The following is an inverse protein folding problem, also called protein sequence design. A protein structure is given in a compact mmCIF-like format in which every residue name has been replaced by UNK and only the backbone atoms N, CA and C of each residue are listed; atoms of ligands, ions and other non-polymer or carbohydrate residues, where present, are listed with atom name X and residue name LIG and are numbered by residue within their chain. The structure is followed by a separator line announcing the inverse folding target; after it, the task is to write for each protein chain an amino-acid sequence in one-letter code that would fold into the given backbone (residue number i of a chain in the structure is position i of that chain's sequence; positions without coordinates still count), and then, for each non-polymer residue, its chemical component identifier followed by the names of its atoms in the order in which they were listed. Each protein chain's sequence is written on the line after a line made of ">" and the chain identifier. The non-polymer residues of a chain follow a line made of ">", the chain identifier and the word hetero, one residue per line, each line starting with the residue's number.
data_IF_520882547519
#
_entry.id   IF_520882547519
#
_cell.length_a   1.000
_cell.length_b   1.000
_cell.length_c   1.000
_cell.angle_alpha   90.00
_cell.angle_beta   90.00
_cell.angle_gamma   90.00
#
_symmetry.space_group_name_H-M   'P 1'
#
loop_
_entity.id
_entity.type
_entity.pdbx_description
1 polymer ?
#
# COMPACT_ATOMS: atom_id res chain seq x y z
N UNK A 1 27.22 29.98 -6.36
CA UNK A 1 26.54 29.08 -6.95
C UNK A 1 25.64 28.51 -7.18
N UNK A 2 24.61 28.73 -7.94
CA UNK A 2 22.64 28.25 -8.06
C UNK A 2 22.92 26.85 -8.35
N UNK A 3 22.57 26.01 -7.63
CA UNK A 3 21.66 24.86 -8.01
C UNK A 3 21.22 25.25 -9.14
N UNK A 4 21.30 24.63 -10.40
CA UNK A 4 20.50 24.33 -11.37
C UNK A 4 19.39 23.22 -10.77
N UNK A 5 18.12 23.39 -10.43
CA UNK A 5 16.92 22.64 -10.04
C UNK A 5 17.19 22.15 -11.08
N UNK A 6 17.21 20.53 -11.07
CA UNK A 6 16.63 20.34 -12.61
C UNK A 6 15.35 20.24 -12.74
N UNK A 7 15.14 20.45 -14.20
CA UNK A 7 13.78 20.81 -14.63
C UNK A 7 13.11 19.13 -14.47
N UNK A 8 12.00 19.47 -13.94
CA UNK A 8 11.61 18.42 -12.44
C UNK A 8 10.17 17.98 -14.05
N UNK A 9 10.07 16.76 -14.69
CA UNK A 9 8.94 17.15 -15.41
C UNK A 9 7.96 17.15 -14.67
N UNK A 10 7.13 18.09 -14.94
CA UNK A 10 5.88 18.27 -14.51
C UNK A 10 4.31 17.43 -14.46
N UNK A 11 4.88 16.65 -15.59
CA UNK A 11 3.37 15.63 -15.65
C UNK A 11 3.62 14.24 -15.14
N UNK A 12 2.66 13.93 -14.21
CA UNK A 12 2.07 13.25 -13.55
C UNK A 12 1.04 12.23 -13.99
N UNK A 13 1.16 10.91 -14.17
CA UNK A 13 -0.40 10.24 -15.55
C UNK A 13 -1.51 10.14 -14.19
N UNK A 14 -1.45 10.31 -13.26
CA UNK A 14 -2.56 10.35 -12.31
C UNK A 14 -4.02 11.29 -12.51
N UNK A 15 -5.01 11.18 -12.06
CA UNK A 15 -5.91 12.03 -12.19
C UNK A 15 -6.00 12.83 -10.85
N UNK A 16 -5.81 14.63 -10.86
CA UNK A 16 -5.73 14.85 -9.39
C UNK A 16 -6.20 15.20 -8.57
N UNK A 17 -7.66 14.69 -8.86
CA UNK A 17 -8.58 14.70 -7.71
C UNK A 17 -9.12 12.52 -8.06
N UNK A 18 -9.20 11.97 -6.53
CA UNK A 18 -9.71 10.91 -6.88
C UNK A 18 -10.82 10.29 -7.73
N UNK A 19 -10.47 9.52 -8.70
CA UNK A 19 -12.01 8.78 -9.62
C UNK A 19 -13.10 8.59 -8.22
N UNK A 20 -14.05 8.25 -9.13
CA UNK A 20 -15.05 8.06 -8.17
C UNK A 20 -15.21 6.38 -7.86
N UNK A 21 -14.82 6.32 -6.92
CA UNK A 21 -14.68 5.20 -6.32
C UNK A 21 -16.07 4.11 -5.81
N UNK A 22 -16.60 2.82 -6.26
CA UNK A 22 -17.80 2.12 -6.02
C UNK A 22 -17.30 0.53 -5.56
N UNK A 23 -17.44 0.37 -4.35
CA UNK A 23 -17.25 -1.18 -3.69
C UNK A 23 -18.54 -1.99 -3.33
N UNK A 24 -18.68 -2.92 -4.33
CA UNK A 24 -20.08 -3.90 -3.65
C UNK A 24 -19.01 -5.19 -3.92
N UNK A 25 -19.60 -6.01 -2.63
CA UNK A 25 -20.07 -7.18 -2.49
C UNK A 25 -20.67 -7.90 -3.40
N UNK A 26 -20.51 -8.96 -3.77
CA UNK A 26 -20.51 -10.16 -5.19
C UNK A 26 -20.53 -10.93 -4.19
N UNK A 27 -22.34 -11.98 -5.31
CA UNK A 27 -21.88 -13.54 -5.47
C UNK A 27 -21.20 -14.07 -6.21
N UNK A 28 -19.77 -14.35 -6.13
CA UNK A 28 -19.32 -14.70 -6.90
C UNK A 28 -18.50 -16.51 -6.31
N UNK A 29 -17.56 -17.18 -7.12
CA UNK A 29 -17.02 -18.04 -6.61
C UNK A 29 -15.36 -17.73 -6.09
N UNK A 30 -15.69 -18.14 -5.13
CA UNK A 30 -14.09 -17.92 -3.98
C UNK A 30 -13.09 -18.04 -5.01
N UNK A 31 -11.85 -17.05 -5.13
CA UNK A 31 -10.70 -17.66 -5.96
C UNK A 31 -9.60 -17.34 -4.88
N UNK A 32 -8.49 -17.86 -5.22
CA UNK A 32 -7.54 -17.79 -4.44
C UNK A 32 -6.44 -16.56 -5.67
N UNK A 33 -6.07 -15.90 -4.97
CA UNK A 33 -4.93 -14.59 -5.74
C UNK A 33 -3.56 -15.36 -5.85
N UNK A 34 -3.03 -15.18 -6.65
CA UNK A 34 -1.43 -14.91 -6.78
C UNK A 34 -1.23 -14.14 -6.65
N UNK A 35 -0.96 -13.09 -5.69
CA UNK A 35 -0.08 -11.94 -5.48
C UNK A 35 1.58 -12.09 -4.72
N UNK A 36 2.49 -11.25 -6.02
CA UNK A 36 3.33 -11.01 -5.92
C UNK A 36 4.19 -9.87 -5.39
N UNK A 37 2.91 -9.01 -5.49
CA UNK A 37 3.19 -7.37 -4.84
C UNK A 37 3.87 -7.44 -3.50
N UNK A 38 4.97 -6.69 -3.44
CA UNK A 38 5.13 -6.24 -1.94
C UNK A 38 4.23 -6.12 -1.24
N UNK A 39 4.54 -6.12 0.21
CA UNK A 39 3.72 -5.29 1.56
C UNK A 39 3.34 -3.97 1.31
N UNK A 40 2.26 -3.40 1.06
CA UNK A 40 1.81 -2.19 1.21
C UNK A 40 2.30 -1.16 -0.08
N UNK A 41 3.13 -1.72 -0.83
CA UNK A 41 3.73 -0.85 -2.01
C UNK A 41 3.61 -1.34 -3.42
N UNK A 42 3.08 -2.22 -3.97
CA UNK A 42 1.98 -2.89 -4.98
C UNK A 42 3.87 -3.52 -5.98
N UNK A 43 5.11 -3.45 -5.57
CA UNK A 43 6.03 -3.71 -6.46
C UNK A 43 6.13 -4.77 -7.16
N UNK A 44 6.20 -5.28 -8.40
CA UNK A 44 6.40 -7.26 -8.63
C UNK A 44 8.09 -7.14 -8.59
N UNK A 45 8.58 -8.07 -7.48
CA UNK A 45 10.51 -8.50 -7.39
C UNK A 45 10.55 -8.85 -8.30
N UNK A 46 10.57 -8.18 -9.94
CA UNK A 46 11.14 -8.57 -11.11
C UNK A 46 12.38 -7.52 -11.80
N UNK A 47 12.68 -8.13 -12.74
CA UNK A 47 13.81 -7.18 -13.23
C UNK A 47 13.35 -6.68 -14.29
N UNK A 48 12.58 -5.36 -15.02
CA UNK A 48 12.08 -4.66 -15.40
C UNK A 48 10.44 -4.57 -15.45
N UNK A 49 10.10 -5.32 -14.26
CA UNK A 49 8.92 -4.70 -13.54
C UNK A 49 8.75 -3.38 -13.27
N UNK A 50 7.45 -2.50 -13.23
CA UNK A 50 7.50 -1.45 -13.24
C UNK A 50 6.32 -1.20 -12.79
N UNK A 51 5.98 -0.62 -11.63
CA UNK A 51 4.42 -0.47 -10.81
C UNK A 51 4.70 1.32 -11.03
N UNK A 52 3.57 1.76 -11.23
CA UNK A 52 3.07 3.28 -10.48
C UNK A 52 2.39 3.35 -9.76
N UNK A 53 1.69 3.97 -8.23
CA UNK A 53 0.56 3.77 -8.04
C UNK A 53 0.53 5.18 -7.32
N UNK A 54 -0.13 5.95 -6.62
CA UNK A 54 -0.81 7.05 -5.97
C UNK A 54 -1.33 6.64 -4.34
N UNK A 55 -1.94 8.15 -3.79
CA UNK A 55 -2.19 7.93 -2.30
C UNK A 55 -3.10 9.50 -3.23
N UNK A 56 -4.15 9.79 -1.98
CA UNK A 56 -5.35 10.84 -2.60
C UNK A 56 -5.99 10.54 -0.59
N UNK A 57 -5.67 12.25 -0.44
CA UNK A 57 -5.97 12.30 1.00
C UNK A 57 -7.21 13.14 1.32
N UNK A 58 -7.92 12.88 2.11
CA UNK A 58 -9.42 13.41 2.81
C UNK A 58 -9.26 14.85 3.05
N UNK A 59 -10.04 15.99 3.09
CA UNK A 59 -11.16 15.65 2.61
C UNK A 59 -11.70 15.95 1.06
N UNK A 60 -10.80 16.29 0.70
CA UNK A 60 -10.90 16.71 -1.06
C UNK A 60 -10.53 15.86 -2.20
N UNK A 61 -9.65 14.83 -1.54
CA UNK A 61 -9.61 13.30 -2.25
C UNK A 61 -8.49 13.93 -3.32
N UNK A 62 -7.35 15.09 -2.63
CA UNK A 62 -6.64 15.33 -3.65
C UNK A 62 -5.35 14.31 -3.91
N UNK A 63 -4.90 14.31 -5.41
CA UNK A 63 -3.52 13.75 -4.86
C UNK A 63 -2.58 14.31 -4.38
N UNK A 64 -1.66 13.51 -3.48
CA UNK A 64 -0.45 14.16 -2.04
C UNK A 64 0.67 13.30 -2.96
N UNK A 65 0.72 12.08 -3.24
CA UNK A 65 1.47 11.50 -3.93
C UNK A 65 1.64 10.81 -4.56
N UNK A 66 2.79 9.89 -5.56
CA UNK A 66 2.98 8.88 -6.58
C UNK A 66 4.04 8.27 -6.04
N UNK A 67 4.13 6.96 -6.42
CA UNK A 67 5.80 6.36 -6.27
C UNK A 67 5.77 5.88 -7.51
N UNK A 68 6.73 5.67 -8.50
CA UNK A 68 7.08 5.15 -9.34
C UNK A 68 8.11 3.67 -8.86
N UNK A 69 8.16 2.61 -8.68
CA UNK A 69 9.04 1.30 -8.76
C UNK A 69 9.40 0.69 -9.68
N UNK A 70 10.82 0.93 -10.09
CA UNK A 70 11.12 0.06 -11.52
C UNK A 70 12.40 -1.47 -10.66
N UNK A 71 11.86 -2.38 -10.86
CA UNK A 71 13.16 -3.45 -10.83
C UNK A 71 14.27 -3.05 -11.42
N UNK A 72 14.85 -3.00 -11.27
CA UNK A 72 16.60 -2.35 -12.37
C UNK A 72 17.05 -3.68 -12.66
N UNK A 73 17.68 -4.73 -11.39
CA UNK A 73 18.96 -5.55 -11.28
C UNK A 73 18.66 -6.31 -10.58
N UNK A 74 19.26 -8.21 -10.97
CA UNK A 74 19.03 -8.88 -9.78
C UNK A 74 20.34 -8.10 -8.63
N UNK A 75 20.10 -8.30 -7.11
CA UNK A 75 20.90 -8.04 -6.39
C UNK A 75 20.66 -9.04 -5.43
N UNK A 76 21.30 -8.78 -4.17
CA UNK A 76 21.56 -9.97 -3.15
C UNK A 76 21.72 -8.91 -1.93
N UNK A 77 20.91 -9.67 -0.67
CA UNK A 77 21.08 -8.99 0.79
C UNK A 77 21.18 -10.25 1.39
N UNK A 78 22.80 -10.15 2.39
CA UNK A 78 22.98 -11.07 2.60
C UNK A 78 23.55 -12.70 1.79
N UNK A 79 22.34 -13.50 2.30
CA UNK A 79 22.51 -14.88 1.79
C UNK A 79 21.28 -14.49 0.69
N UNK A 80 20.65 -14.19 0.82
CA UNK A 80 19.35 -14.04 -0.35
C UNK A 80 19.45 -13.30 -1.44
N UNK A 81 18.94 -13.93 -2.70
CA UNK A 81 18.91 -13.62 -3.78
C UNK A 81 17.43 -12.34 -4.25
N UNK A 82 17.43 -11.54 -4.43
CA UNK A 82 16.53 -10.88 -4.44
C UNK A 82 16.61 -9.29 -6.03
N UNK A 83 15.60 -8.41 -6.24
CA UNK A 83 15.60 -7.46 -6.70
C UNK A 83 15.95 -6.18 -6.41
N UNK A 84 16.89 -5.30 -6.79
CA UNK A 84 17.23 -4.00 -6.56
C UNK A 84 15.81 -3.22 -7.14
N UNK A 85 15.12 -2.28 -6.30
CA UNK A 85 13.94 -1.77 -7.05
C UNK A 85 14.26 -0.47 -6.45
N UNK A 86 14.32 0.35 -7.53
CA UNK A 86 14.15 1.92 -7.47
C UNK A 86 13.49 2.84 -7.17
N UNK A 87 13.60 3.52 -6.38
CA UNK A 87 12.02 3.85 -6.12
C UNK A 87 12.01 5.97 -6.39
N UNK A 88 11.34 6.40 -7.15
CA UNK A 88 11.10 7.54 -7.61
C UNK A 88 9.46 8.08 -6.72
N UNK A 89 9.73 9.16 -6.19
CA UNK A 89 8.66 9.35 -5.68
C UNK A 89 7.90 10.96 -6.45
N UNK A 90 6.59 11.37 -7.02
CA UNK A 90 6.16 12.87 -6.72
C UNK A 90 5.32 12.91 -5.54
N UNK A 91 5.53 14.48 -5.17
CA UNK A 91 4.66 15.25 -4.92
C UNK A 91 4.11 16.91 -5.33
N UNK A 92 3.16 17.31 -5.05
CA UNK A 92 2.37 18.72 -5.92
C UNK A 92 3.53 19.68 -5.88
N UNK A 93 4.24 19.73 -4.89
CA UNK A 93 4.89 20.91 -4.62
C UNK A 93 6.97 20.55 -5.34
N UNK A 94 6.94 19.53 -5.15
CA UNK A 94 8.50 18.76 -5.18
C UNK A 94 8.93 18.86 -6.72
N UNK A 95 7.58 18.06 -7.61
CA UNK A 95 7.54 17.26 -8.77
C UNK A 95 8.11 15.84 -8.63
N UNK A 96 8.66 15.46 -9.80
CA UNK A 96 9.44 14.00 -9.42
C UNK A 96 11.14 13.98 -9.30
N UNK A 97 11.17 13.04 -7.70
CA UNK A 97 12.55 13.05 -6.86
C UNK A 97 12.95 11.84 -7.07
N UNK A 98 14.27 11.69 -7.71
CA UNK A 98 14.53 10.36 -8.55
C UNK A 98 15.56 9.96 -7.29
N UNK A 99 15.33 8.63 -7.09
CA UNK A 99 16.01 7.61 -6.47
C UNK A 99 15.89 8.35 -4.71
N UNK A 100 14.45 8.58 -4.30
CA UNK A 100 14.03 8.57 -2.79
C UNK A 100 14.16 7.08 -2.00
N UNK A 101 14.35 6.40 -2.42
CA UNK A 101 14.59 5.23 -2.11
C UNK A 101 15.34 4.23 -3.18
N UNK A 102 16.41 3.62 -2.30
CA UNK A 102 16.74 2.14 -2.91
C UNK A 102 16.19 0.92 -2.32
N UNK A 103 15.34 -0.05 -2.50
CA UNK A 103 14.75 -1.39 -1.68
C UNK A 103 15.21 -2.53 -2.59
N UNK A 104 14.86 -3.30 -1.64
CA UNK A 104 15.45 -4.79 -2.13
C UNK A 104 14.19 -5.48 -1.68
N UNK A 105 14.16 -6.39 -2.68
CA UNK A 105 12.78 -7.48 -2.27
C UNK A 105 12.55 -8.59 -3.27
N UNK A 106 12.35 -9.84 -2.79
CA UNK A 106 11.59 -11.26 -3.62
C UNK A 106 10.64 -11.56 -3.27
N UNK A 107 10.03 -12.10 -4.58
CA UNK A 107 9.20 -12.75 -4.13
C UNK A 107 9.80 -14.44 -4.63
N UNK A 108 9.06 -15.22 -3.42
CA UNK A 108 9.15 -16.39 -3.34
C UNK A 108 8.21 -17.51 -4.19
N UNK A 109 7.91 -18.96 -3.72
CA UNK A 109 6.95 -19.46 -3.83
C UNK A 109 5.81 -19.04 -3.10
N UNK A 110 5.93 -19.16 -1.94
CA UNK A 110 4.95 -18.92 -0.86
C UNK A 110 4.87 -17.60 -0.34
N UNK A 111 5.61 -16.37 -0.51
CA UNK A 111 5.80 -15.04 0.13
C UNK A 111 6.61 -13.74 -0.79
N UNK A 112 5.85 -12.35 -0.44
CA UNK A 112 6.52 -11.33 -1.23
C UNK A 112 7.11 -10.79 -0.09
N UNK A 113 8.52 -10.22 0.00
CA UNK A 113 9.03 -9.85 1.06
C UNK A 113 9.97 -8.92 0.73
N UNK A 114 9.96 -8.16 1.34
CA UNK A 114 11.21 -6.86 1.62
C UNK A 114 11.99 -7.33 2.24
N UNK A 115 13.54 -6.93 1.80
CA UNK A 115 14.87 -7.54 2.48
C UNK A 115 15.82 -6.20 2.77
N UNK A 116 15.55 -4.98 2.54
CA UNK A 116 16.06 -3.91 2.31
C UNK A 116 15.29 -2.63 2.07
N UNK A 117 15.75 -1.47 2.49
CA UNK A 117 15.41 -0.50 2.60
C UNK A 117 16.81 0.44 2.72
N UNK A 118 17.07 1.18 1.50
CA UNK A 118 18.27 2.45 1.81
C UNK A 118 17.64 3.62 0.99
N UNK A 119 17.77 4.89 1.66
CA UNK A 119 17.43 6.14 1.60
C UNK A 119 18.44 7.60 1.93
N UNK A 120 18.33 8.46 1.76
CA UNK A 120 18.76 9.67 2.21
C UNK A 120 18.15 10.40 3.69
N UNK A 121 18.59 10.28 4.42
CA UNK A 121 18.02 11.05 5.64
C UNK A 121 19.17 12.06 6.07
N UNK A 122 18.60 13.79 5.96
CA UNK A 122 19.63 14.49 5.61
C UNK A 122 20.75 14.23 5.06
N UNK A 123 21.91 14.49 5.32
CA UNK A 123 23.31 14.25 4.86
C UNK A 123 23.41 12.88 4.57
N UNK A 124 22.64 12.22 5.43
CA UNK A 124 23.13 10.55 5.49
C UNK A 124 22.65 9.71 4.84
N UNK A 125 23.17 8.45 4.09
CA UNK A 125 22.48 7.38 3.82
C UNK A 125 22.14 6.18 4.70
N UNK A 126 20.76 5.59 4.89
CA UNK A 126 20.69 4.97 5.92
C UNK A 126 20.57 3.99 5.41
N UNK A 127 20.38 2.33 5.92
CA UNK A 127 20.47 1.44 4.94
C UNK A 127 19.99 0.24 6.50
N UNK A 128 18.31 -0.17 5.93
CA UNK A 128 18.44 -0.66 7.31
C UNK A 128 17.86 -2.02 6.06
N UNK A 129 18.06 -3.64 7.00
CA UNK A 129 18.03 -4.84 6.40
C UNK A 129 16.72 -5.85 7.47
N UNK A 130 16.34 -6.69 6.91
CA UNK A 130 15.83 -8.16 7.81
C UNK A 130 15.83 -8.47 8.56
N UNK A 131 17.52 -8.47 9.18
CA UNK A 131 18.22 -8.65 10.14
C UNK A 131 18.29 -7.36 11.21
N UNK A 132 17.85 -5.84 10.99
CA UNK A 132 18.10 -5.13 11.90
C UNK A 132 16.33 -4.90 13.16
N UNK A 133 16.73 -4.68 13.87
CA UNK A 133 15.98 -4.50 14.90
C UNK A 133 14.52 -3.65 14.77
N UNK A 134 13.58 -4.31 14.41
CA UNK A 134 12.20 -3.46 13.98
C UNK A 134 12.08 -3.25 12.37
N UNK A 135 12.72 -3.52 12.29
CA UNK A 135 12.85 -3.64 10.64
C UNK A 135 11.41 -4.47 9.74
N UNK A 136 11.06 -5.30 10.53
CA UNK A 136 10.09 -6.19 10.64
C UNK A 136 8.52 -4.82 10.37
N UNK A 137 8.52 -4.20 11.44
CA UNK A 137 7.31 -3.36 11.80
C UNK A 137 6.93 -2.39 10.73
N UNK A 138 7.85 -1.88 10.08
CA UNK A 138 7.47 -0.99 9.04
C UNK A 138 7.45 -1.88 7.41
N UNK A 139 8.49 -3.06 7.42
CA UNK A 139 8.37 -3.59 6.40
C UNK A 139 8.44 -4.90 6.41
N UNK A 140 8.30 -5.97 5.40
CA UNK A 140 8.19 -7.30 5.95
C UNK A 140 8.19 -8.37 4.54
N UNK A 141 7.29 -9.95 5.55
CA UNK A 141 6.54 -10.40 4.29
C UNK A 141 5.25 -10.64 4.15
N UNK A 142 4.61 -10.98 3.30
CA UNK A 142 2.97 -10.93 2.94
C UNK A 142 3.28 -12.23 2.45
N UNK A 143 1.93 -14.01 2.49
CA UNK A 143 1.79 -14.66 1.73
C UNK A 143 1.70 -14.37 0.52
N UNK A 144 2.18 -14.84 -0.86
CA UNK A 144 1.92 -14.85 -2.02
C UNK A 144 0.81 -15.45 -2.52
N UNK A 145 -0.35 -16.50 -2.13
CA UNK A 145 -1.29 -17.14 -1.76
C UNK A 145 -2.17 -16.94 -1.30
N UNK A 146 -2.89 -15.45 -1.72
CA UNK A 146 -4.42 -15.33 -0.88
C UNK A 146 -6.17 -15.86 -0.73
N UNK A 147 -6.21 -16.20 -0.11
CA UNK A 147 -7.94 -16.44 -0.06
C UNK A 147 -8.63 -16.35 1.17
N UNK A 148 -9.58 -16.34 1.01
CA UNK A 148 -10.96 -16.28 1.98
C UNK A 148 -10.84 -17.26 2.37
N UNK A 149 -10.54 -17.64 4.09
CA UNK A 149 -10.08 -18.67 4.42
C UNK A 149 -11.25 -18.99 5.67
N UNK A 150 -11.90 -18.20 5.67
CA UNK A 150 -13.23 -17.60 7.10
C UNK A 150 -12.14 -17.14 8.08
N UNK A 151 -11.05 -16.41 8.13
CA UNK A 151 -10.53 -16.47 9.56
C UNK A 151 -10.29 -15.10 10.20
N UNK A 152 -10.97 -14.19 9.53
CA UNK A 152 -11.85 -12.88 9.78
C UNK A 152 -12.95 -13.05 9.01
N UNK A 153 -14.00 -13.21 10.64
CA UNK A 153 -15.73 -13.58 10.35
C UNK A 153 -16.61 -12.36 10.13
N UNK A 154 -17.37 -11.91 9.21
CA UNK A 154 -18.07 -10.74 9.26
C UNK A 154 -19.29 -11.21 10.45
N UNK A 155 -19.71 -9.95 11.59
CA UNK A 155 -20.20 -10.01 12.05
C UNK A 155 -21.69 -9.48 11.80
N UNK A 156 -22.98 -9.99 12.22
CA UNK A 156 -24.49 -9.53 11.62
C UNK A 156 -24.38 -7.38 12.29
N UNK A 157 -24.02 -7.03 12.72
CA UNK A 157 -23.69 -5.81 13.18
C UNK A 157 -22.72 -5.09 12.13
N UNK A 158 -21.94 -5.97 11.06
CA UNK A 158 -21.15 -5.38 9.91
C UNK A 158 -19.84 -5.13 10.48
N UNK A 159 -19.49 -5.56 12.18
CA UNK A 159 -18.09 -5.47 12.43
C UNK A 159 -17.32 -6.89 11.91
N UNK A 160 -16.13 -7.17 12.18
CA UNK A 160 -15.12 -8.74 11.95
C UNK A 160 -14.65 -8.96 13.28
N UNK A 161 -14.68 -10.44 13.30
CA UNK A 161 -13.55 -10.73 14.43
C UNK A 161 -12.88 -12.07 13.80
N UNK A 162 -12.17 -11.97 14.59
CA UNK A 162 -10.57 -12.53 14.08
C UNK A 162 -11.07 -14.48 14.88
N UNK A 163 -11.04 -15.53 13.94
CA UNK A 163 -11.20 -16.97 14.87
C UNK A 163 -9.68 -17.43 15.01
N UNK A 164 -8.46 -16.62 14.58
CA UNK A 164 -7.24 -17.24 14.96
C UNK A 164 -6.68 -16.11 15.37
N UNK A 165 -5.75 -16.54 16.82
CA UNK A 165 -4.48 -15.34 16.72
C UNK A 165 -3.99 -14.71 15.84
N UNK A 166 -3.79 -13.41 15.69
CA UNK A 166 -3.23 -13.01 14.43
C UNK A 166 -1.56 -13.32 15.01
N UNK A 167 -0.90 -13.69 13.98
CA UNK A 167 0.48 -14.42 14.58
C UNK A 167 1.51 -12.87 14.95
N UNK A 168 2.84 -13.04 15.50
CA UNK A 168 3.32 -12.08 15.80
C UNK A 168 3.97 -11.48 14.61
N UNK A 169 4.02 -12.33 13.51
CA UNK A 169 4.50 -11.91 12.17
C UNK A 169 3.79 -10.67 11.99
N UNK A 170 4.45 -9.62 11.28
CA UNK A 170 4.15 -8.03 10.93
C UNK A 170 2.88 -8.27 10.00
N UNK A 171 2.66 -8.78 9.39
CA UNK A 171 1.02 -8.56 8.14
C UNK A 171 0.43 -9.96 8.33
N UNK A 172 -0.35 -10.15 8.67
CA UNK A 172 -1.04 -11.01 8.71
C UNK A 172 -2.22 -10.89 7.63
N UNK A 173 -2.48 -11.74 6.86
CA UNK A 173 -3.23 -11.16 5.47
C UNK A 173 -4.73 -12.20 5.31
N UNK A 174 -5.55 -11.83 5.17
CA UNK A 174 -7.20 -12.27 5.19
C UNK A 174 -8.11 -11.82 4.50
N UNK A 175 -8.37 -12.90 3.82
CA UNK A 175 -9.28 -12.62 2.16
C UNK A 175 -10.69 -12.39 3.20
N UNK A 176 -11.52 -11.64 2.14
CA UNK A 176 -12.78 -11.41 3.13
C UNK A 176 -13.79 -11.01 2.25
N UNK A 177 -13.91 -11.98 1.09
CA UNK A 177 -14.88 -12.12 0.04
C UNK A 177 -14.49 -11.58 -0.95
N UNK A 178 -15.22 -11.13 -2.10
CA UNK A 178 -15.26 -10.72 -3.39
C UNK A 178 -16.21 -9.33 -3.86
N UNK A 179 -15.63 -8.73 -4.55
CA UNK A 179 -16.45 -7.46 -4.55
C UNK A 179 -15.70 -7.53 -6.07
N UNK A 180 -17.01 -6.32 -6.56
CA UNK A 180 -17.01 -5.53 -7.87
C UNK A 180 -16.11 -4.28 -7.41
N UNK A 181 -15.20 -3.93 -8.01
CA UNK A 181 -14.28 -2.69 -7.67
C UNK A 181 -14.57 -1.90 -8.06
N UNK A 182 -15.51 -0.42 -8.74
CA UNK A 182 -15.03 0.11 -9.79
C UNK A 182 -14.10 1.64 -9.75
N UNK A 183 -13.73 1.67 -10.60
CA UNK A 183 -12.93 3.45 -10.27
C UNK A 183 -12.93 4.34 -11.30
N UNK A 184 -13.95 5.14 -11.46
CA UNK A 184 -14.31 5.93 -13.04
C UNK A 184 -15.23 4.71 -13.40
N UNK A 185 -14.45 5.12 -15.00
CA UNK A 185 -15.14 3.88 -15.96
C UNK A 185 -14.99 2.70 -15.66
N UNK A 186 -14.49 2.12 -14.84
CA UNK A 186 -13.22 1.10 -14.94
C UNK A 186 -13.85 0.05 -13.84
N UNK A 187 -13.85 -1.11 -14.42
CA UNK A 187 -14.55 -2.00 -13.06
C UNK A 187 -13.91 -3.49 -13.13
N UNK A 188 -13.86 -3.83 -12.19
CA UNK A 188 -12.71 -5.10 -11.48
C UNK A 188 -13.08 -6.48 -10.61
N UNK A 189 -13.12 -7.25 -10.80
CA UNK A 189 -13.29 -8.35 -9.69
C UNK A 189 -12.53 -8.71 -8.78
N UNK A 190 -12.41 -8.42 -7.83
CA UNK A 190 -11.00 -8.45 -6.60
C UNK A 190 -11.37 -9.12 -5.40
N UNK A 191 -10.80 -9.76 -4.76
CA UNK A 191 -10.35 -10.66 -3.54
C UNK A 191 -10.55 -9.32 -2.17
N UNK A 192 -11.29 -8.97 -1.78
CA UNK A 192 -10.82 -7.58 -0.35
C UNK A 192 -10.08 -8.69 0.15
N UNK A 193 -8.70 -7.90 1.12
CA UNK A 193 -8.02 -8.60 1.57
C UNK A 193 -7.26 -7.30 3.38
N UNK A 194 -7.56 -7.87 3.70
CA UNK A 194 -7.17 -7.00 4.84
C UNK A 194 -5.77 -7.82 5.52
N UNK A 195 -5.05 -6.36 5.84
CA UNK A 195 -3.71 -6.51 6.15
C UNK A 195 -4.13 -5.97 7.70
N UNK A 196 -3.00 -7.00 8.74
CA UNK A 196 -3.41 -6.49 10.25
C UNK A 196 -2.27 -6.88 11.00
N UNK A 197 -1.30 -5.77 11.49
CA UNK A 197 0.16 -6.29 12.02
C UNK A 197 -0.17 -6.15 13.54
N UNK A 198 0.09 -7.38 13.95
CA UNK A 198 -0.23 -8.07 15.10
C UNK A 198 -1.85 -8.16 15.41
N UNK A 199 -2.12 -7.62 17.47
CA UNK A 199 -3.44 -7.81 17.89
C UNK A 199 -4.19 -6.75 17.19
N UNK A 200 -5.32 -6.71 16.62
CA UNK A 200 -6.37 -5.33 16.55
C UNK A 200 -5.94 -4.28 17.97
N UNK A 201 -5.41 -3.33 17.79
CA UNK A 201 -5.48 -2.48 18.78
C UNK A 201 -5.13 -1.25 18.18
N UNK A 202 -5.81 -0.01 19.37
CA UNK A 202 -6.12 1.47 19.05
C UNK A 202 -5.34 2.18 18.30
N UNK A 203 -3.64 1.71 18.56
CA UNK A 203 -2.75 2.77 18.15
C UNK A 203 -2.14 1.58 16.70
N UNK A 204 -2.65 0.60 16.27
CA UNK A 204 -2.62 0.06 14.87
C UNK A 204 -2.70 0.90 13.61
N UNK A 205 -2.84 0.20 12.66
CA UNK A 205 -2.90 0.49 11.45
C UNK A 205 -3.65 -0.62 10.65
N UNK A 206 -5.00 -0.55 10.29
CA UNK A 206 -5.10 -1.76 9.32
C UNK A 206 -5.09 -1.25 7.71
N UNK A 207 -4.83 -2.04 7.18
CA UNK A 207 -4.17 -1.78 5.52
C UNK A 207 -5.88 -3.01 5.18
N UNK A 208 -6.30 -2.24 3.53
CA UNK A 208 -7.77 -3.32 3.30
C UNK A 208 -7.27 -2.81 1.48
N UNK A 209 -6.72 -4.30 1.29
CA UNK A 209 -6.56 -4.29 -0.54
C UNK A 209 -7.47 -4.18 -1.43
N UNK A 210 -7.63 -4.66 -2.22
CA UNK A 210 -8.33 -4.88 -3.32
C UNK A 210 -7.79 -5.66 -4.47
N UNK A 211 -7.75 -6.94 -4.40
CA UNK A 211 -6.36 -7.53 -5.28
C UNK A 211 -7.22 -8.31 -6.34
N UNK A 212 -7.09 -8.02 -7.55
CA UNK A 212 -7.74 -8.26 -8.78
C UNK A 212 -7.19 -10.23 -8.79
N UNK A 213 -7.96 -10.23 -9.88
CA UNK A 213 -8.17 -12.07 -10.33
C UNK A 213 -5.94 -12.22 -11.06
N UNK A 214 -5.87 -11.14 -11.73
CA UNK A 214 -4.35 -11.30 -11.86
C UNK A 214 -3.49 -11.06 -10.77
N UNK A 215 -3.99 -10.80 -9.70
CA UNK A 215 -2.95 -10.87 -8.35
C UNK A 215 -2.29 -9.61 -8.16
N UNK A 216 -2.86 -8.22 -8.63
CA UNK A 216 -2.66 -6.72 -8.91
C UNK A 216 -3.44 -6.01 -7.84
N UNK A 217 -2.73 -5.29 -7.24
CA UNK A 217 -3.78 -4.18 -6.33
C UNK A 217 -4.41 -3.41 -7.02
N UNK A 218 -5.59 -3.24 -7.04
CA UNK A 218 -6.18 -1.86 -7.79
C UNK A 218 -6.87 -0.91 -6.74
N UNK A 219 -6.82 -1.22 -5.45
CA UNK A 219 -7.22 -0.05 -4.44
C UNK A 219 -6.80 -0.69 -3.08
N UNK A 220 -6.08 0.55 -2.87
CA UNK A 220 -5.78 -0.13 -1.07
C UNK A 220 -6.30 1.23 -0.32
N UNK A 221 -6.91 0.65 1.02
CA UNK A 221 -7.68 1.66 1.50
C UNK A 221 -6.63 1.55 2.95
N UNK A 222 -5.51 2.81 3.57
CA UNK A 222 -5.58 2.51 5.08
C UNK A 222 -6.46 3.27 6.33
N UNK A 223 -6.71 2.48 7.14
CA UNK A 223 -7.44 2.76 8.34
C UNK A 223 -6.43 3.13 9.67
N UNK A 224 -6.51 3.97 10.23
CA UNK A 224 -6.23 4.29 11.52
C UNK A 224 -6.87 3.71 12.48
N UNK A 225 -6.15 3.31 14.02
CA UNK A 225 -7.07 2.97 15.14
C UNK A 225 -6.85 4.58 15.46
N UNK A 226 -7.76 4.07 16.45
CA UNK A 226 -8.32 5.76 17.09
C UNK A 226 -7.34 6.75 17.61
N UNK A 227 -6.09 5.95 18.22
CA UNK A 227 -5.05 6.31 18.60
C UNK A 227 -3.59 6.56 18.26
N UNK A 228 -4.00 6.13 16.99
CA UNK A 228 -2.98 5.95 15.94
C UNK A 228 -2.10 7.53 16.21
N UNK A 229 -0.45 7.00 15.86
CA UNK A 229 0.13 8.71 15.97
C UNK A 229 -0.07 9.57 17.16
N UNK A 230 -1.07 9.52 18.32
CA UNK A 230 -0.84 10.19 19.46
C UNK A 230 0.17 9.91 20.37
N UNK A 231 1.01 8.64 20.73
CA UNK A 231 1.67 9.09 21.34
C UNK A 231 2.84 9.18 20.71
N UNK A 232 3.10 9.46 19.51
CA UNK A 232 4.51 9.72 18.71
C UNK A 232 4.63 11.26 19.27
N UNK A 233 5.69 11.68 18.79
CA UNK A 233 6.17 13.36 19.09
C UNK A 233 5.94 14.22 17.61
N UNK A 234 4.87 13.05 16.58
CA UNK A 234 4.53 13.78 15.56
C UNK A 234 3.34 14.76 15.89
N UNK A 235 3.05 15.90 15.17
CA UNK A 235 1.94 16.76 14.97
C UNK A 235 0.57 16.15 15.79
N UNK A 236 0.00 14.79 15.46
CA UNK A 236 -1.00 14.29 15.62
C UNK A 236 -1.28 13.97 17.61
N UNK A 237 0.07 14.20 18.37
CA UNK A 237 0.27 13.55 19.31
C UNK A 237 -0.50 14.29 20.62
N UNK A 238 -1.38 15.76 19.79
CA UNK A 238 -2.23 16.36 20.86
C UNK A 238 -3.82 16.90 20.29
N UNK A 239 -3.64 15.94 19.49
CA UNK A 239 -5.49 15.84 18.27
C UNK A 239 -6.32 14.97 18.98
N UNK A 240 -7.63 15.16 18.95
CA UNK A 240 -8.85 14.33 19.25
C UNK A 240 -8.59 12.69 18.50
N UNK A 241 -8.86 11.38 19.25
CA UNK A 241 -8.96 10.64 18.08
C UNK A 241 -9.68 10.48 16.88
N UNK A 242 -9.22 9.49 16.08
CA UNK A 242 -9.13 9.82 14.58
C UNK A 242 -11.00 9.30 14.63
N UNK A 243 -11.58 8.67 14.70
CA UNK A 243 -13.11 8.73 15.01
C UNK A 243 -14.15 10.09 15.87
N UNK A 244 -13.34 10.80 16.33
CA UNK A 244 -13.91 12.15 16.87
C UNK A 244 -13.54 13.28 15.69
N UNK A 245 -12.26 13.44 14.93
CA UNK A 245 -11.96 13.96 13.72
C UNK A 245 -12.38 13.86 12.98
N UNK A 246 -12.65 12.53 12.49
CA UNK A 246 -13.19 12.28 11.11
C UNK A 246 -14.54 11.72 11.15
N UNK A 247 -15.53 11.96 12.04
CA UNK A 247 -16.41 11.17 12.22
C UNK A 247 -17.62 10.59 11.49
N UNK A 248 -17.56 11.19 9.90
CA UNK A 248 -18.20 10.97 9.05
C UNK A 248 -17.23 9.69 7.92
N UNK A 249 -15.95 9.66 8.15
CA UNK A 249 -15.00 8.64 7.48
C UNK A 249 -15.67 6.99 8.25
N UNK A 250 -15.64 6.72 6.80
CA UNK A 250 -15.58 5.02 6.93
C UNK A 250 -15.26 4.33 8.08
N UNK A 251 -15.69 3.55 8.87
CA UNK A 251 -15.03 3.04 10.13
C UNK A 251 -15.42 1.40 9.84
N UNK A 252 -14.09 0.65 10.26
CA UNK A 252 -13.80 -1.09 10.53
C UNK A 252 -13.69 -1.36 11.57
N UNK A 253 -14.87 -2.39 11.94
CA UNK A 253 -14.35 -2.83 14.14
C UNK A 253 -14.13 -4.07 13.79
N UNK A 254 -12.77 -4.52 14.15
CA UNK A 254 -12.21 -5.91 14.27
C UNK A 254 -12.03 -5.72 16.09
N UNK A 255 -12.61 -7.07 16.22
CA UNK A 255 -12.61 -7.39 18.07
C UNK A 255 -13.11 -6.32 18.85
N UNK A 256 -13.92 -5.28 18.14
CA UNK A 256 -14.00 -4.18 19.19
C UNK A 256 -13.08 -2.99 18.94
N UNK A 257 -12.05 -3.08 18.12
CA UNK A 257 -11.01 -2.02 17.83
C UNK A 257 -11.61 -1.23 16.72
N UNK A 258 -11.74 -0.04 16.56
CA UNK A 258 -12.80 0.77 15.93
C UNK A 258 -10.99 1.36 15.28
N UNK A 259 -10.97 0.76 13.70
CA UNK A 259 -10.12 1.87 12.56
C UNK A 259 -10.97 2.96 11.77
N UNK A 260 -10.53 4.51 11.57
CA UNK A 260 -10.64 4.80 10.54
C UNK A 260 -10.11 5.63 9.43
N UNK A 261 -11.20 5.44 7.91
CA UNK A 261 -10.60 5.29 7.00
C UNK A 261 -9.45 6.83 6.98
N UNK A 262 -8.63 6.60 6.32
CA UNK A 262 -7.45 7.82 6.15
C UNK A 262 -7.17 8.31 4.83
N UNK A 263 -6.83 6.85 3.99
CA UNK A 263 -6.45 7.30 3.01
C UNK A 263 -6.78 6.28 1.55
N UNK A 264 -6.94 6.94 -0.19
CA UNK A 264 -6.88 5.49 -1.06
C UNK A 264 -5.66 5.64 -1.17
N UNK A 265 -5.10 4.53 -1.82
CA UNK A 265 -4.34 3.63 -2.57
C UNK A 265 -4.66 3.74 -4.10
N UNK A 266 -4.38 4.07 -5.42
CA UNK A 266 -4.80 3.32 -6.38
C UNK A 266 -3.74 3.06 -7.53
N UNK A 267 -3.35 2.26 -7.97
CA UNK A 267 -2.70 1.59 -8.96
C UNK A 267 -2.49 2.43 -10.07
N UNK A 268 -1.76 2.28 -11.28
CA UNK A 268 -1.85 2.75 -12.60
C UNK A 268 -3.37 1.71 -13.11
N UNK A 269 -2.71 0.62 -13.11
CA UNK A 269 -3.88 -0.73 -13.66
C UNK A 269 -5.49 0.20 -13.54
N UNK A 270 -6.03 0.60 -11.82
CA UNK A 270 -7.17 1.16 -11.38
C UNK A 270 -7.58 2.47 -12.91
N UNK A 271 -6.70 2.91 -12.91
CA UNK A 271 -6.55 4.72 -13.42
C UNK A 271 -5.84 4.54 -15.35
N UNK A 272 -6.09 3.08 -15.68
CA UNK A 272 -6.54 3.18 -17.12
C UNK A 272 -4.59 3.12 -17.62
N UNK A 273 -3.63 3.88 -16.87
CA UNK A 273 -2.73 3.79 -17.32
C UNK A 273 -1.81 3.25 -17.45
N UNK A 274 -0.94 3.48 -18.39
CA UNK A 274 0.12 2.71 -19.21
C UNK A 274 1.23 2.88 -18.51
N UNK A 275 1.42 1.89 -17.29
CA UNK A 275 3.39 2.80 -16.58
C UNK A 275 3.96 2.14 -17.81
N UNK A 276 4.05 1.92 -18.82
CA UNK A 276 5.65 2.20 -19.32
C UNK A 276 5.59 3.32 -20.59
N UNK A 277 4.52 3.74 -21.23
CA UNK A 277 4.10 4.86 -21.99
C UNK A 277 4.20 6.36 -21.57
N UNK A 278 3.80 6.05 -20.14
CA UNK A 278 3.09 7.58 -19.29
C UNK A 278 4.60 8.45 -19.73
N UNK A 279 5.72 8.17 -19.83
CA UNK A 279 6.87 8.93 -19.71
C UNK A 279 7.26 9.56 -21.12
N UNK A 280 6.97 8.98 -22.18
CA UNK A 280 7.12 9.13 -23.44
C UNK A 280 6.35 10.35 -24.50
N UNK A 281 5.18 10.16 -23.39
CA UNK A 281 4.10 11.86 -24.06
C UNK A 281 4.06 12.70 -23.70
N UNK A 282 5.79 13.22 -23.50
CA UNK A 282 6.35 14.57 -23.50
C UNK A 282 6.63 15.40 -24.56
N UNK A 283 6.84 14.20 -25.66
CA UNK A 283 7.52 14.80 -27.35
C UNK A 283 6.43 15.07 -27.55
N UNK A 284 5.48 16.27 -27.65
CA UNK A 284 4.47 16.43 -28.27
C UNK A 284 4.39 18.14 -28.29
#
# INVERSE_FOLDING_TARGET
>A
MSRKRSEACPHQPFPAIRPEIEVQAIEAEPFAVDCRETPGWFAVPEVGDLTLWSIYDPPDWRLTSLSEMIGVRPARIHDLGCVEIRVNDWEPDAGWQQGTWLMFARATADRAEWLAQCRLVGEERVLNTFLDEGFEVDWGSTPRHVADEGRLVRTQDGSFRLRVAPTLAVHDVFGTGVFRVRVGSRDFTCLRVFSIAGEPCEDGILYVSFISQEGRTILGRRFNGRNWGRNSARDDGNKPPWDERFPDHEKVVINGVTYVHWYDCLSHLACGIDARNWRDGSTG
#
